data_IF_358790079715
#
_entry.id   IF_358790079715
#
_cell.length_a   1.000
_cell.length_b   1.000
_cell.length_c   1.000
_cell.angle_alpha   90.00
_cell.angle_beta   90.00
_cell.angle_gamma   90.00
#
_symmetry.space_group_name_H-M   'P 1'
#
loop_
_entity.id
_entity.type
_entity.pdbx_description
1 polymer ?
#
# COMPACT_ATOMS: atom_id res chain seq x y z
N UNK A 1 20.83 -6.04 0.75
CA UNK A 1 21.05 -7.31 0.11
C UNK A 1 19.98 -8.32 0.29
N UNK A 2 20.18 -9.22 -1.40
CA UNK A 2 19.38 -9.69 -1.41
C UNK A 2 19.06 -10.44 -0.96
N UNK A 3 18.23 -11.08 -0.55
CA UNK A 3 17.57 -12.35 0.21
C UNK A 3 18.02 -13.42 -0.55
N UNK A 4 18.72 -14.51 -0.59
CA UNK A 4 18.88 -15.70 -1.26
C UNK A 4 17.41 -15.98 -1.59
N UNK A 5 16.72 -16.89 -2.42
CA UNK A 5 15.26 -17.74 -2.97
C UNK A 5 14.95 -18.73 -1.74
N UNK A 6 15.82 -19.38 -1.59
CA UNK A 6 15.55 -20.46 -0.84
C UNK A 6 15.28 -19.76 0.70
N UNK A 7 15.94 -18.58 1.32
CA UNK A 7 15.75 -18.09 2.68
C UNK A 7 14.43 -17.62 2.42
N UNK A 8 13.90 -16.77 1.25
CA UNK A 8 12.81 -16.41 1.08
C UNK A 8 11.62 -17.46 1.43
N UNK A 9 11.29 -18.29 0.54
CA UNK A 9 10.45 -19.90 0.99
C UNK A 9 10.52 -19.84 2.50
N UNK A 10 11.73 -20.54 3.20
CA UNK A 10 11.31 -20.41 4.73
C UNK A 10 10.97 -19.67 5.46
N UNK A 11 11.17 -18.61 4.74
CA UNK A 11 10.62 -17.21 5.76
C UNK A 11 9.09 -17.31 5.56
N UNK A 12 9.21 -16.96 4.31
CA UNK A 12 7.62 -17.42 4.00
C UNK A 12 6.40 -18.15 4.46
N UNK A 13 7.39 -19.60 4.74
CA UNK A 13 6.66 -20.10 5.19
C UNK A 13 6.49 -20.27 6.90
N UNK A 14 7.47 -19.77 7.32
CA UNK A 14 7.33 -19.28 9.19
C UNK A 14 6.16 -18.07 9.15
N UNK A 15 6.67 -16.85 8.84
CA UNK A 15 5.78 -15.84 8.61
C UNK A 15 4.31 -16.17 7.78
N UNK A 16 3.51 -17.25 7.57
CA UNK A 16 2.28 -18.06 7.31
C UNK A 16 1.85 -18.32 7.89
N UNK A 17 2.48 -18.76 9.07
CA UNK A 17 1.82 -20.01 10.13
C UNK A 17 1.48 -18.81 11.10
N UNK A 18 0.01 -19.78 11.47
CA UNK A 18 -0.21 -18.96 12.94
C UNK A 18 0.16 -19.76 14.32
N UNK A 19 0.99 -20.75 13.91
CA UNK A 19 1.56 -21.45 15.10
C UNK A 19 3.18 -21.03 14.68
N UNK A 20 3.73 -21.43 16.27
CA UNK A 20 5.33 -21.90 15.94
C UNK A 20 5.49 -22.91 15.08
N UNK A 21 6.47 -23.23 14.22
CA UNK A 21 7.05 -24.19 13.87
C UNK A 21 8.31 -24.79 14.12
N UNK A 22 8.24 -25.68 14.08
CA UNK A 22 9.54 -26.94 14.62
C UNK A 22 10.09 -26.65 12.81
N UNK A 23 11.95 -27.18 12.91
CA UNK A 23 12.23 -27.37 11.76
C UNK A 23 11.80 -29.05 10.88
N UNK A 24 11.60 -29.91 12.15
CA UNK A 24 10.54 -30.78 11.05
C UNK A 24 9.51 -30.55 10.03
N UNK A 25 8.55 -29.60 10.70
CA UNK A 25 7.11 -29.16 10.09
C UNK A 25 7.97 -28.30 8.81
N UNK A 26 8.66 -27.12 8.83
CA UNK A 26 9.70 -26.37 7.33
C UNK A 26 9.76 -27.54 6.54
N UNK A 27 10.37 -28.54 6.87
CA UNK A 27 10.61 -29.86 5.74
C UNK A 27 9.53 -29.93 5.07
N UNK A 28 8.48 -30.42 6.31
CA UNK A 28 7.66 -30.82 5.70
C UNK A 28 6.57 -29.54 4.48
N UNK A 29 6.62 -28.35 5.10
CA UNK A 29 6.02 -27.71 4.19
C UNK A 29 6.54 -27.18 3.04
N UNK A 30 7.88 -27.07 3.35
CA UNK A 30 8.76 -26.06 2.12
C UNK A 30 9.39 -27.49 0.77
N UNK A 31 9.83 -28.93 1.39
CA UNK A 31 10.08 -29.98 0.93
C UNK A 31 11.67 -29.93 0.69
N UNK A 32 12.25 -29.01 1.59
CA UNK A 32 13.29 -28.91 1.56
C UNK A 32 14.33 -29.99 2.59
N UNK A 33 15.48 -30.26 2.14
CA UNK A 33 16.06 -30.74 2.92
C UNK A 33 16.66 -30.31 4.35
N UNK A 34 16.65 -31.43 5.85
CA UNK A 34 16.65 -30.74 7.34
C UNK A 34 18.24 -29.75 7.01
N UNK A 35 19.14 -30.09 6.19
CA UNK A 35 20.48 -29.54 6.61
C UNK A 35 20.07 -27.91 6.18
N UNK A 36 19.35 -28.23 4.85
CA UNK A 36 19.25 -26.54 4.04
C UNK A 36 18.16 -25.81 4.55
N UNK A 37 17.05 -26.35 5.36
CA UNK A 37 15.95 -25.51 6.55
C UNK A 37 16.99 -25.14 7.63
N UNK A 38 17.76 -25.73 8.13
CA UNK A 38 18.45 -25.63 9.18
C UNK A 38 19.54 -24.35 8.95
N UNK A 39 20.29 -24.32 7.92
CA UNK A 39 21.25 -23.63 7.20
C UNK A 39 20.27 -22.11 6.97
N UNK A 40 19.30 -21.71 6.54
CA UNK A 40 18.72 -20.65 5.91
C UNK A 40 17.71 -20.11 7.30
N UNK A 41 17.19 -21.46 8.56
CA UNK A 41 16.60 -20.80 9.52
C UNK A 41 18.03 -20.28 10.89
N UNK A 42 18.56 -20.67 10.68
CA UNK A 42 20.17 -19.87 11.39
C UNK A 42 20.25 -18.97 10.85
N UNK A 43 19.95 -18.31 9.26
CA UNK A 43 20.47 -17.16 8.91
C UNK A 43 19.06 -16.13 9.33
N UNK A 44 17.96 -16.79 9.34
CA UNK A 44 17.24 -15.78 10.05
C UNK A 44 17.07 -14.97 11.33
N UNK A 45 17.58 -16.33 12.33
CA UNK A 45 17.66 -15.87 13.50
C UNK A 45 18.58 -14.90 13.73
N UNK A 46 20.09 -14.80 12.97
CA UNK A 46 21.03 -14.20 13.19
C UNK A 46 20.80 -12.55 12.63
N UNK A 47 19.67 -13.07 11.54
CA UNK A 47 19.09 -11.27 11.35
C UNK A 47 17.85 -10.87 12.03
N UNK A 48 17.66 -11.48 13.00
CA UNK A 48 16.48 -11.26 13.89
C UNK A 48 15.26 -11.33 13.64
N UNK A 49 14.72 -11.94 12.22
CA UNK A 49 13.81 -12.23 11.54
C UNK A 49 12.76 -13.17 12.39
N UNK A 50 13.84 -14.34 12.84
CA UNK A 50 13.23 -15.34 13.44
C UNK A 50 13.22 -15.70 14.62
N UNK A 51 12.68 -16.12 15.48
CA UNK A 51 12.97 -16.19 16.94
C UNK A 51 12.83 -17.75 17.44
N UNK A 52 13.64 -18.25 18.34
CA UNK A 52 14.02 -19.45 18.47
C UNK A 52 13.32 -20.11 20.65
N UNK A 53 11.91 -20.06 19.76
CA UNK A 53 10.99 -20.18 21.48
C UNK A 53 11.48 -21.23 21.74
N UNK A 54 11.64 -21.51 23.12
CA UNK A 54 11.47 -22.78 23.74
C UNK A 54 10.62 -23.52 23.90
N UNK A 55 11.21 -24.59 23.44
CA UNK A 55 10.61 -26.06 23.85
C UNK A 55 9.36 -26.34 23.48
N UNK A 56 8.66 -27.21 22.34
CA UNK A 56 7.42 -27.24 22.42
C UNK A 56 7.33 -29.06 23.42
N UNK A 57 5.92 -29.17 23.49
CA UNK A 57 5.76 -30.41 23.88
C UNK A 57 6.65 -32.11 23.43
N UNK A 58 7.02 -32.63 24.43
CA UNK A 58 7.77 -33.56 23.88
C UNK A 58 6.97 -34.99 23.59
N UNK A 59 7.11 -35.77 22.80
CA UNK A 59 6.55 -36.73 22.44
C UNK A 59 7.39 -38.35 22.44
N UNK A 60 8.27 -37.95 23.18
CA UNK A 60 9.30 -39.00 23.47
C UNK A 60 10.50 -39.20 23.16
N UNK A 61 10.88 -37.84 23.32
CA UNK A 61 12.37 -37.53 22.22
C UNK A 61 12.74 -36.04 23.13
N UNK A 62 13.74 -35.22 22.40
CA UNK A 62 14.36 -33.82 23.08
C UNK A 62 13.60 -33.29 22.24
N UNK A 63 13.24 -32.25 22.85
CA UNK A 63 11.89 -31.13 22.60
C UNK A 63 12.46 -30.64 21.51
N UNK A 64 11.95 -30.14 20.43
CA UNK A 64 11.99 -29.26 19.32
C UNK A 64 11.85 -28.09 19.43
N UNK A 65 13.33 -27.33 19.35
CA UNK A 65 12.72 -25.48 18.60
C UNK A 65 11.85 -25.62 18.38
N UNK A 66 10.72 -24.59 18.71
CA UNK A 66 10.06 -23.86 17.63
C UNK A 66 10.61 -22.58 17.56
N UNK A 67 10.34 -21.99 16.18
CA UNK A 67 10.43 -21.48 15.78
C UNK A 67 9.61 -19.99 15.31
N UNK A 68 9.35 -19.01 15.44
CA UNK A 68 8.53 -18.10 15.23
C UNK A 68 8.90 -16.95 14.56
N UNK A 69 8.23 -16.04 13.52
CA UNK A 69 8.47 -15.30 13.06
C UNK A 69 8.69 -13.59 14.01
N UNK A 70 9.75 -12.75 14.25
CA UNK A 70 9.53 -11.84 15.12
C UNK A 70 9.36 -10.26 14.28
N UNK A 71 7.62 -10.14 14.57
CA UNK A 71 7.06 -8.97 14.24
C UNK A 71 7.74 -7.91 14.63
N UNK A 72 8.52 -7.86 15.78
CA UNK A 72 9.17 -6.51 16.26
C UNK A 72 10.66 -6.54 15.77
N UNK A 73 10.98 -7.64 14.85
CA UNK A 73 12.52 -6.83 14.45
C UNK A 73 12.50 -5.91 13.70
N UNK A 74 11.00 -5.15 12.97
CA UNK A 74 11.10 -3.89 12.23
C UNK A 74 9.89 -3.41 12.05
N UNK A 75 9.60 -2.35 11.23
CA UNK A 75 8.38 -1.82 10.97
C UNK A 75 8.49 -1.42 9.47
N UNK A 76 7.18 -1.25 9.09
CA UNK A 76 6.92 -0.77 7.07
C UNK A 76 6.23 0.77 7.85
N UNK A 77 6.78 1.85 7.25
CA UNK A 77 6.29 3.22 7.05
C UNK A 77 5.02 2.58 5.65
N UNK A 78 4.12 2.78 5.56
CA UNK A 78 2.84 2.82 4.80
C UNK A 78 2.47 3.69 4.71
N UNK A 79 2.31 4.52 3.41
CA UNK A 79 1.65 6.22 2.70
C UNK A 79 0.67 5.74 1.66
N UNK A 80 0.14 5.76 1.69
CA UNK A 80 -1.49 6.18 1.15
C UNK A 80 -2.06 7.58 0.56
N UNK A 81 -1.54 8.26 -0.47
CA UNK A 81 -1.60 9.53 -0.81
C UNK A 81 -2.76 9.72 -1.60
N UNK A 82 -3.98 10.04 -2.12
CA UNK A 82 -5.24 10.66 -2.55
C UNK A 82 -4.62 12.25 -3.38
N UNK A 83 -5.85 12.26 -4.10
CA UNK A 83 -5.90 13.81 -4.23
C UNK A 83 -6.43 14.94 -2.97
N UNK A 84 -6.79 14.43 -2.39
CA UNK A 84 -7.00 15.47 -0.87
C UNK A 84 -7.10 15.05 0.49
N UNK A 85 -6.48 14.09 0.82
CA UNK A 85 -6.35 13.22 2.03
C UNK A 85 -4.70 12.39 1.67
N UNK A 86 -4.46 12.30 2.91
CA UNK A 86 -3.44 11.21 3.02
C UNK A 86 -3.19 10.16 3.81
N UNK A 87 -2.93 9.18 4.31
CA UNK A 87 -3.27 8.18 5.02
C UNK A 87 -1.94 7.84 5.42
N UNK A 88 -0.95 7.79 6.37
CA UNK A 88 -0.01 7.26 7.22
C UNK A 88 -0.12 6.56 8.00
N UNK A 89 0.63 5.27 8.19
CA UNK A 89 0.77 4.48 9.34
C UNK A 89 1.88 3.63 9.24
N UNK A 90 2.31 3.06 10.56
CA UNK A 90 3.11 2.50 10.94
C UNK A 90 2.93 0.70 11.35
N UNK A 91 3.09 0.00 10.13
CA UNK A 91 2.88 -1.37 10.39
C UNK A 91 3.91 -2.22 11.41
N UNK A 92 3.75 -3.35 11.69
CA UNK A 92 4.86 -4.50 12.18
C UNK A 92 4.85 -5.34 10.62
N UNK A 93 6.11 -5.86 10.61
CA UNK A 93 6.64 -6.98 9.53
C UNK A 93 5.25 -7.88 9.08
N UNK A 94 4.34 -8.05 9.62
CA UNK A 94 2.93 -9.15 9.10
C UNK A 94 2.24 -8.09 8.47
N UNK A 95 2.21 -6.61 8.47
CA UNK A 95 1.74 -5.74 7.77
C UNK A 95 0.22 -5.22 8.51
N UNK A 96 0.41 -5.97 10.35
CA UNK A 96 -0.67 -5.45 10.96
C UNK A 96 -0.23 -4.03 11.24
N UNK A 97 -1.30 -3.28 11.58
CA UNK A 97 -1.49 -1.24 11.79
C UNK A 97 -1.19 -1.14 12.91
N UNK A 98 -0.03 -0.86 13.79
CA UNK A 98 0.15 -0.68 14.96
C UNK A 98 -0.32 0.89 15.19
N UNK A 99 -0.32 2.01 14.36
CA UNK A 99 -0.68 3.12 14.57
C UNK A 99 -0.94 3.48 13.37
N UNK A 100 -2.30 4.50 12.84
CA UNK A 100 -2.25 5.35 11.32
C UNK A 100 -3.27 6.61 11.56
N UNK A 101 -2.92 7.60 10.51
CA UNK A 101 -3.38 8.73 10.85
C UNK A 101 -3.96 9.46 9.45
N UNK A 102 -4.89 9.57 9.25
CA UNK A 102 -4.97 10.75 7.82
C UNK A 102 -5.67 11.85 8.29
N UNK A 103 -4.94 12.78 7.30
CA UNK A 103 -4.48 14.14 7.39
C UNK A 103 -5.23 14.55 5.68
N UNK A 104 -5.73 15.82 6.29
CA UNK A 104 -5.89 16.55 4.41
C UNK A 104 -5.06 17.14 3.42
N UNK A 105 -4.78 16.92 2.99
CA UNK A 105 -3.92 17.60 2.09
C UNK A 105 -4.26 18.13 0.46
N UNK A 106 -3.29 19.09 0.03
CA UNK A 106 -3.50 19.63 -1.12
C UNK A 106 -1.99 19.37 -2.15
N UNK A 107 -2.27 18.06 -2.79
CA UNK A 107 -0.94 17.94 -3.84
C UNK A 107 -1.25 18.26 -5.12
N UNK A 108 -1.68 19.78 -5.31
CA UNK A 108 -1.43 21.10 -6.43
C UNK A 108 -0.17 21.65 -5.40
N UNK A 109 -0.02 21.83 -4.23
CA UNK A 109 1.16 22.71 -3.57
C UNK A 109 2.61 21.58 -4.52
N UNK A 110 2.74 20.71 -4.64
CA UNK A 110 3.97 19.98 -5.26
C UNK A 110 4.46 19.26 -4.54
N UNK A 111 5.31 18.57 -4.89
CA UNK A 111 5.97 17.18 -4.43
C UNK A 111 6.36 17.39 -3.14
N UNK A 112 7.31 18.57 -2.99
CA UNK A 112 8.19 19.21 -1.72
C UNK A 112 7.26 19.27 -0.82
N UNK A 113 6.20 20.55 -1.04
CA UNK A 113 5.64 20.87 -0.16
C UNK A 113 4.44 19.75 0.75
N UNK A 114 4.36 18.66 -0.41
CA UNK A 114 3.54 17.67 0.28
C UNK A 114 4.65 16.49 0.89
N UNK A 115 5.33 16.44 0.65
CA UNK A 115 6.25 15.55 1.43
C UNK A 115 6.66 15.89 2.56
N UNK A 116 6.77 16.54 2.86
CA UNK A 116 7.52 17.60 3.79
C UNK A 116 6.41 17.53 5.09
N UNK A 117 5.23 17.42 4.78
CA UNK A 117 4.01 17.14 5.46
C UNK A 117 3.72 16.12 5.84
N UNK A 118 3.89 14.77 5.14
CA UNK A 118 3.66 13.59 5.12
C UNK A 118 4.61 12.88 6.31
N UNK A 119 6.17 13.51 6.01
CA UNK A 119 7.17 13.01 6.62
C UNK A 119 6.65 13.41 7.89
N UNK A 120 6.48 15.25 8.00
CA UNK A 120 5.82 15.70 9.97
C UNK A 120 4.98 14.54 10.43
N UNK A 121 4.25 13.81 9.46
CA UNK A 121 2.99 13.26 9.80
C UNK A 121 3.52 12.25 10.49
N UNK A 122 4.46 11.43 9.36
CA UNK A 122 5.31 10.10 9.67
C UNK A 122 5.92 10.38 11.03
N UNK A 123 6.81 11.53 11.46
CA UNK A 123 7.50 11.36 13.02
C UNK A 123 6.56 11.46 13.85
N UNK A 124 5.51 12.57 13.63
CA UNK A 124 4.16 12.11 14.79
C UNK A 124 4.20 10.82 15.15
N UNK A 125 3.92 10.20 14.66
CA UNK A 125 3.71 8.58 14.58
C UNK A 125 4.74 7.21 15.44
N UNK A 126 5.72 8.14 15.01
CA UNK A 126 7.32 7.13 15.34
C UNK A 126 7.39 7.68 16.94
N UNK A 127 7.39 9.18 17.26
CA UNK A 127 6.74 9.43 18.31
C UNK A 127 5.83 9.12 19.18
N UNK A 128 5.08 9.28 18.49
CA UNK A 128 3.57 8.71 19.74
C UNK A 128 3.63 7.10 19.88
N UNK A 129 4.34 6.44 19.16
CA UNK A 129 4.47 4.61 19.14
C UNK A 129 5.86 4.55 19.50
N UNK A 130 6.32 5.44 20.05
CA UNK A 130 7.58 5.26 20.75
C UNK A 130 9.01 4.11 19.52
N UNK A 131 8.60 4.44 18.34
CA UNK A 131 8.97 3.20 17.83
C UNK A 131 9.82 4.00 17.01
N UNK A 132 11.62 3.38 17.34
CA UNK A 132 13.05 4.18 17.14
C UNK A 132 12.69 3.96 15.37
N UNK A 133 13.25 5.32 14.68
CA UNK A 133 13.33 5.56 13.10
C UNK A 133 14.39 4.67 12.34
N UNK A 134 15.17 4.30 13.29
CA UNK A 134 16.30 3.13 12.73
C UNK A 134 15.72 1.66 12.47
N UNK A 135 14.17 1.42 13.05
CA UNK A 135 13.73 0.36 12.99
C UNK A 135 13.03 0.07 11.91
N UNK A 136 11.99 1.17 11.23
CA UNK A 136 11.53 1.15 9.88
C UNK A 136 13.11 0.46 8.45
N UNK A 137 12.23 -0.60 7.96
CA UNK A 137 12.61 -1.66 7.16
C UNK A 137 12.08 -1.12 5.59
N UNK A 138 11.38 -0.42 5.30
CA UNK A 138 10.72 0.13 4.40
C UNK A 138 9.95 1.06 4.57
N UNK A 139 9.59 1.84 3.19
CA UNK A 139 8.77 3.10 3.12
C UNK A 139 7.55 2.40 1.83
N UNK A 140 6.52 2.13 1.85
CA UNK A 140 5.39 1.73 1.19
C UNK A 140 4.56 3.01 1.27
N UNK A 141 4.74 3.51 -0.98
CA UNK A 141 3.66 4.76 -0.69
C UNK A 141 3.14 4.14 -1.99
N UNK A 142 2.20 4.93 -2.25
CA UNK A 142 0.58 4.60 -3.01
C UNK A 142 0.45 6.37 -3.68
N UNK A 143 0.32 6.83 -4.92
CA UNK A 143 0.11 7.85 -5.45
C UNK A 143 -1.22 7.82 -6.37
N UNK A 144 -2.05 8.63 -6.47
CA UNK A 144 -3.44 8.82 -7.20
C UNK A 144 -3.11 9.02 -8.59
N UNK A 145 -2.40 8.31 -9.38
CA UNK A 145 -1.98 7.99 -10.83
C UNK A 145 -1.00 7.20 -11.19
N UNK A 146 -0.49 7.04 -12.54
CA UNK A 146 0.51 6.55 -13.19
C UNK A 146 2.27 6.34 -12.24
N UNK A 147 2.46 5.81 -12.12
CA UNK A 147 3.98 5.69 -11.84
C UNK A 147 4.39 4.27 -12.34
N UNK A 148 5.56 4.60 -12.93
CA UNK A 148 6.24 3.77 -14.00
C UNK A 148 6.78 2.89 -12.61
N UNK A 149 6.31 1.58 -12.54
CA UNK A 149 6.82 0.77 -11.32
C UNK A 149 8.31 0.22 -11.09
N UNK A 150 9.05 -0.03 -12.29
CA UNK A 150 10.60 -0.04 -12.64
C UNK A 150 11.64 0.87 -11.61
N UNK A 151 10.98 2.08 -11.96
CA UNK A 151 11.83 3.44 -11.26
C UNK A 151 11.02 4.10 -10.11
N UNK A 152 9.83 3.63 -9.92
CA UNK A 152 8.74 4.30 -9.00
C UNK A 152 9.23 5.44 -9.23
N UNK A 153 9.04 6.10 -10.39
CA UNK A 153 8.65 7.41 -10.84
C UNK A 153 7.24 7.55 -10.90
N UNK A 154 6.77 8.80 -10.66
CA UNK A 154 5.67 9.22 -11.17
C UNK A 154 5.72 9.85 -12.68
N UNK A 155 4.60 9.56 -13.18
CA UNK A 155 4.25 9.72 -14.68
C UNK A 155 3.33 10.31 -15.11
N UNK A 156 2.90 11.65 -15.50
CA UNK A 156 1.88 12.28 -16.15
C UNK A 156 0.88 12.42 -15.41
N UNK A 157 0.71 13.11 -14.27
CA UNK A 157 -0.02 13.16 -13.27
C UNK A 157 -0.99 14.90 -13.61
N UNK A 158 -2.30 14.98 -14.03
CA UNK A 158 -2.27 16.52 -14.66
C UNK A 158 -3.42 17.03 -13.39
N UNK A 159 -3.27 16.12 -12.56
CA UNK A 159 -4.16 16.48 -10.60
C UNK A 159 -2.93 17.31 -9.82
N UNK A 160 -1.70 16.46 -10.05
CA UNK A 160 -0.37 17.01 -9.40
C UNK A 160 0.90 17.90 -10.29
N UNK A 161 0.60 18.81 -10.34
CA UNK A 161 1.71 19.92 -10.47
C UNK A 161 3.09 19.09 -9.99
N UNK A 162 3.69 19.32 -10.85
CA UNK A 162 5.50 19.04 -10.26
C UNK A 162 5.66 17.97 -10.31
N UNK A 163 4.69 16.89 -10.16
CA UNK A 163 5.14 15.36 -9.37
C UNK A 163 5.83 14.69 -10.81
N UNK A 164 5.65 15.07 -11.92
CA UNK A 164 6.02 14.14 -12.98
C UNK A 164 7.19 13.88 -12.55
N UNK A 165 8.22 12.72 -12.93
CA UNK A 165 9.56 12.15 -12.91
C UNK A 165 10.09 12.60 -11.54
N UNK A 166 9.28 13.10 -10.53
CA UNK A 166 9.91 13.58 -9.16
C UNK A 166 10.47 12.44 -8.39
N UNK A 167 11.68 12.37 -7.60
CA UNK A 167 12.27 11.60 -7.39
C UNK A 167 12.11 11.01 -6.14
N UNK A 168 10.65 10.53 -5.19
CA UNK A 168 10.48 10.42 -4.10
C UNK A 168 11.16 9.50 -3.22
N UNK A 169 11.93 8.57 -4.02
CA UNK A 169 13.05 8.11 -3.08
C UNK A 169 14.29 8.46 -2.32
N UNK A 170 14.38 9.53 -3.46
CA UNK A 170 15.55 10.74 -2.96
C UNK A 170 14.94 11.30 -1.80
N UNK A 171 14.19 11.86 -1.74
CA UNK A 171 13.44 12.42 -0.98
C UNK A 171 13.64 12.01 0.79
N UNK A 172 13.03 10.40 0.77
CA UNK A 172 13.10 9.60 1.93
C UNK A 172 14.31 9.19 2.30
N UNK A 173 15.05 8.91 1.29
CA UNK A 173 16.39 8.41 1.84
C UNK A 173 17.39 9.40 2.62
N UNK A 174 16.72 10.86 2.96
CA UNK A 174 17.71 11.71 3.66
C UNK A 174 17.28 11.33 4.92
N UNK A 175 16.29 10.69 4.82
CA UNK A 175 15.39 10.53 6.66
C UNK A 175 15.63 9.26 7.23
N UNK A 176 15.67 8.05 5.80
CA UNK A 176 15.37 6.98 6.06
C UNK A 176 16.66 6.05 5.53
N UNK A 177 17.40 4.87 6.45
CA UNK A 177 18.14 4.04 5.72
C UNK A 177 17.81 2.83 5.09
N UNK A 178 16.73 2.92 4.59
CA UNK A 178 15.90 1.66 3.79
C UNK A 178 15.08 1.71 2.85
N UNK A 179 14.90 1.05 1.77
CA UNK A 179 14.20 0.77 0.37
C UNK A 179 12.78 1.68 0.74
N UNK A 180 12.90 2.61 -0.26
CA UNK A 180 11.31 3.29 -0.52
C UNK A 180 10.47 2.91 -2.15
N UNK A 181 9.53 2.35 -1.95
CA UNK A 181 8.51 1.62 -3.26
C UNK A 181 7.63 2.69 -3.37
N UNK A 182 7.45 2.92 -4.40
CA UNK A 182 6.48 3.78 -4.71
C UNK A 182 5.79 2.72 -6.19
N UNK A 183 4.34 3.33 -5.71
CA UNK A 183 3.64 2.80 -6.66
C UNK A 183 1.69 3.52 -7.40
N UNK A 184 1.44 2.91 -8.41
CA UNK A 184 -0.67 3.58 -8.10
C UNK A 184 -1.12 3.27 -6.69
N UNK A 185 -1.84 3.57 -6.13
CA UNK A 185 -2.33 3.14 -5.15
C UNK A 185 -3.56 2.03 -5.15
N UNK A 186 -4.11 2.48 -6.63
CA UNK A 186 -5.32 0.93 -6.62
C UNK A 186 -4.25 0.05 -6.70
N UNK A 187 -2.75 -0.14 -7.26
CA UNK A 187 -2.11 -1.12 -7.34
C UNK A 187 -1.78 -1.48 -6.22
N UNK A 188 -1.33 -0.65 -4.70
CA UNK A 188 -0.95 -1.25 -3.37
C UNK A 188 -2.06 -1.36 -2.50
N UNK A 189 -3.19 -1.21 -2.90
CA UNK A 189 -4.75 -1.37 -2.12
C UNK A 189 -4.95 -2.73 -2.84
N UNK A 190 -4.82 -3.36 -3.93
CA UNK A 190 -5.00 -4.69 -4.39
C UNK A 190 -4.00 -5.30 -4.10
N UNK A 191 -2.69 -4.89 -4.18
CA UNK A 191 -1.85 -6.41 -3.09
C UNK A 191 -2.00 -6.30 -1.79
N UNK A 192 -2.36 -5.02 -1.39
CA UNK A 192 -2.88 -5.11 0.40
C UNK A 192 -4.39 -6.29 0.28
N UNK A 193 -5.08 -6.16 -0.79
CA UNK A 193 -6.32 -7.21 -0.09
C UNK A 193 -5.91 -8.54 -0.56
N UNK A 194 -4.86 -8.89 -1.61
CA UNK A 194 -4.85 -10.28 -1.76
C UNK A 194 -3.66 -10.55 -0.43
N UNK A 195 -2.95 -9.51 0.40
CA UNK A 195 -1.82 -9.94 1.57
C UNK A 195 -2.85 -10.43 2.29
N UNK A 196 -4.31 -10.02 2.79
CA UNK A 196 -5.27 -10.57 3.81
C UNK A 196 -5.70 -11.60 3.63
N UNK A 197 -5.96 -12.46 4.72
CA UNK A 197 -6.03 -13.98 5.08
C UNK A 197 -7.32 -14.58 3.86
N UNK A 198 -8.27 -13.35 3.68
CA UNK A 198 -9.66 -13.83 3.27
C UNK A 198 -9.46 -14.03 1.32
N UNK A 199 -8.39 -13.64 0.62
CA UNK A 199 -8.36 -13.79 -0.49
C UNK A 199 -6.97 -13.98 -1.03
N UNK A 200 -5.95 -14.36 -0.35
CA UNK A 200 -4.56 -14.58 -0.21
C UNK A 200 -4.78 -15.95 -1.27
N UNK A 201 -5.41 -16.56 -1.30
CA UNK A 201 -5.42 -18.18 -2.36
C UNK A 201 -6.40 -17.94 -3.67
N UNK A 202 -6.88 -16.33 -3.84
CA UNK A 202 -7.42 -15.93 -4.95
C UNK A 202 -6.14 -15.75 -6.39
N UNK A 203 -6.17 -16.20 -6.99
CA UNK A 203 -4.89 -15.78 -8.03
C UNK A 203 -5.37 -14.81 -9.52
N UNK A 204 -6.50 -14.69 -9.44
CA UNK A 204 -7.30 -14.07 -10.58
C UNK A 204 -8.42 -13.18 -9.98
N UNK A 205 -8.22 -11.85 -10.28
CA UNK A 205 -9.12 -11.16 -9.74
C UNK A 205 -9.14 -9.94 -10.30
N UNK A 206 -10.13 -8.66 -9.91
CA UNK A 206 -10.34 -7.51 -10.32
C UNK A 206 -10.55 -7.00 -8.71
N UNK A 207 -9.76 -5.68 -8.39
CA UNK A 207 -10.12 -4.62 -7.49
C UNK A 207 -10.29 -3.82 -7.73
N UNK A 208 -11.73 -2.97 -8.03
CA UNK A 208 -12.44 -1.45 -8.66
C UNK A 208 -12.06 -0.69 -7.21
N UNK A 209 -10.83 0.15 -7.47
CA UNK A 209 -11.58 1.80 -6.53
C UNK A 209 -12.40 2.55 -7.27
N UNK A 210 -13.35 2.71 -7.22
CA UNK A 210 -14.74 4.04 -6.52
C UNK A 210 -14.67 4.96 -5.25
N UNK A 211 -14.18 6.11 -6.00
CA UNK A 211 -13.85 6.82 -4.88
C UNK A 211 -13.83 8.43 -5.42
N UNK A 212 -12.90 9.71 -5.52
CA UNK A 212 -12.96 10.50 -6.19
C UNK A 212 -12.47 10.10 -7.82
N UNK A 213 -11.61 9.12 -7.99
CA UNK A 213 -11.34 8.32 -8.76
C UNK A 213 -11.91 7.40 -9.29
N UNK A 214 -11.78 6.60 -10.84
CA UNK A 214 -12.07 5.38 -10.85
C UNK A 214 -11.11 5.24 -11.54
N UNK A 215 -10.43 3.28 -10.94
CA UNK A 215 -9.43 2.75 -11.28
C UNK A 215 -9.62 1.02 -11.28
N UNK A 216 -9.05 0.62 -11.89
CA UNK A 216 -9.11 -1.53 -11.22
C UNK A 216 -7.71 -1.49 -10.98
N UNK A 217 -7.05 -2.57 -10.42
CA UNK A 217 -6.45 -2.97 -10.59
C UNK A 217 -6.21 -4.83 -10.76
N UNK A 218 -5.78 -5.14 -11.40
CA UNK A 218 -5.83 -6.50 -12.04
C UNK A 218 -5.08 -7.15 -11.54
N UNK A 219 -5.45 -8.81 -10.83
CA UNK A 219 -4.29 -9.34 -10.41
C UNK A 219 -4.59 -10.55 -11.91
N UNK A 220 -3.31 -11.41 -12.10
CA UNK A 220 -3.44 -12.89 -12.71
C UNK A 220 -2.40 -13.68 -12.10
N UNK A 221 -2.54 -14.98 -12.10
CA UNK A 221 -1.79 -15.84 -11.35
C UNK A 221 -0.94 -15.41 -10.20
N UNK A 222 -1.77 -14.37 -9.33
CA UNK A 222 -1.35 -13.85 -8.43
C UNK A 222 -0.23 -12.94 -8.28
N UNK A 223 0.04 -12.10 -9.53
CA UNK A 223 0.80 -11.11 -9.83
C UNK A 223 0.12 -9.98 -10.57
N UNK A 224 0.24 -8.65 -9.95
CA UNK A 224 -0.21 -7.65 -10.86
C UNK A 224 0.02 -7.63 -12.08
N UNK A 225 -1.05 -7.85 -12.72
CA UNK A 225 -1.33 -7.27 -14.42
C UNK A 225 -0.79 -5.73 -14.77
N UNK A 226 0.11 -5.00 -14.90
CA UNK A 226 0.28 -3.79 -14.87
C UNK A 226 0.06 -3.48 -16.78
N UNK A 227 0.17 -4.33 -17.71
CA UNK A 227 0.09 -4.09 -19.26
C UNK A 227 1.48 -3.56 -19.84
N UNK A 228 1.33 -3.68 -20.83
CA UNK A 228 2.59 -2.82 -21.65
C UNK A 228 3.55 -1.82 -21.47
N UNK A 229 2.35 -0.91 -21.10
CA UNK A 229 2.18 0.49 -21.15
C UNK A 229 2.25 1.12 -19.28
N UNK A 230 2.37 -0.27 -18.51
CA UNK A 230 2.07 -0.03 -17.08
C UNK A 230 1.13 0.68 -16.71
N UNK A 231 0.08 0.61 -17.48
CA UNK A 231 -1.40 1.30 -17.04
C UNK A 231 -2.74 0.78 -17.39
N UNK A 232 -2.41 -1.07 -17.01
CA UNK A 232 -3.87 -1.72 -16.78
C UNK A 232 -4.33 -1.54 -15.85
N UNK A 233 -5.87 -1.21 -16.49
CA UNK A 233 -6.80 -0.95 -14.89
C UNK A 233 -7.52 0.72 -14.98
N UNK A 234 -6.92 1.29 -15.88
CA UNK A 234 -7.02 2.95 -15.80
C UNK A 234 -8.46 3.30 -16.54
N UNK A 235 -9.35 2.22 -15.65
CA UNK A 235 -10.98 2.14 -16.58
C UNK A 235 -11.48 3.49 -16.40
N UNK A 236 -11.28 4.25 -15.42
CA UNK A 236 -12.01 5.09 -15.28
C UNK A 236 -11.78 6.62 -16.64
N UNK A 237 -10.49 6.14 -17.15
CA UNK A 237 -10.49 6.97 -18.28
C UNK A 237 -10.90 6.40 -19.82
N UNK A 238 -11.57 5.32 -19.67
CA UNK A 238 -12.36 5.11 -20.93
C UNK A 238 -13.42 5.70 -21.30
N UNK A 239 -13.44 6.00 -22.25
CA UNK A 239 -14.93 7.33 -22.82
C UNK A 239 -16.28 6.12 -22.92
N UNK A 240 -16.84 6.70 -22.14
CA UNK A 240 -18.20 5.97 -22.62
C UNK A 240 -19.43 6.85 -22.84
N UNK A 241 -18.66 8.11 -23.14
CA UNK A 241 -19.87 9.57 -23.30
C UNK A 241 -19.10 10.43 -23.99
N UNK A 242 -19.61 11.11 -24.96
CA UNK A 242 -19.07 12.15 -25.98
C UNK A 242 -18.59 13.55 -25.16
N UNK A 243 -19.27 14.32 -24.06
CA UNK A 243 -19.62 15.73 -24.20
C UNK A 243 -18.84 15.59 -22.64
N UNK A 244 -18.41 15.04 -21.77
CA UNK A 244 -17.68 15.86 -20.33
C UNK A 244 -16.68 16.17 -20.64
N UNK A 245 -15.70 17.05 -19.97
CA UNK A 245 -14.54 16.95 -19.90
C UNK A 245 -13.61 16.56 -19.03
N UNK A 246 -12.95 15.35 -18.80
CA UNK A 246 -12.12 15.13 -17.79
C UNK A 246 -10.95 15.61 -17.55
N UNK A 247 -10.44 16.18 -16.61
CA UNK A 247 -9.38 16.66 -16.09
C UNK A 247 -7.97 16.05 -16.59
N UNK A 248 -7.79 14.71 -17.08
CA UNK A 248 -7.03 14.40 -17.95
C UNK A 248 -7.02 14.78 -19.37
N UNK A 249 -7.99 15.73 -19.66
CA UNK A 249 -7.85 16.40 -21.03
C UNK A 249 -8.57 15.55 -22.17
N UNK A 250 -9.15 14.90 -21.46
CA UNK A 250 -9.79 13.77 -22.58
C UNK A 250 -11.18 14.18 -22.39
N UNK A 251 -12.50 13.72 -23.41
CA UNK A 251 -13.55 14.05 -23.05
C UNK A 251 -14.46 12.61 -23.21
N UNK A 252 -15.75 12.29 -22.66
CA UNK A 252 -16.35 11.26 -22.27
C UNK A 252 -15.55 9.89 -21.02
N UNK A 253 -14.95 10.32 -20.71
CA UNK A 253 -14.37 9.45 -19.42
C UNK A 253 -15.41 8.93 -18.14
N UNK A 254 -15.54 7.95 -18.18
CA UNK A 254 -16.28 7.52 -16.68
C UNK A 254 -15.95 8.09 -15.76
N UNK A 255 -14.81 8.62 -15.02
CA UNK A 255 -14.55 9.04 -14.21
C UNK A 255 -14.94 10.56 -14.32
N UNK A 256 -15.13 11.17 -15.14
CA UNK A 256 -15.60 12.63 -15.20
C UNK A 256 -17.02 12.69 -15.23
N UNK A 257 -17.80 11.44 -14.81
CA UNK A 257 -19.28 11.18 -15.00
C UNK A 257 -19.50 10.30 -13.69
N UNK A 258 -19.07 9.47 -13.27
CA UNK A 258 -19.42 9.08 -12.40
C UNK A 258 -18.22 8.64 -10.85
N UNK A 259 -17.40 9.44 -11.39
CA UNK A 259 -16.13 9.54 -10.06
C UNK A 259 -16.85 10.76 -9.24
N UNK A 260 -16.46 10.73 -7.79
CA UNK A 260 -16.96 11.54 -6.89
C UNK A 260 -16.29 12.99 -7.04
N UNK A 261 -15.40 13.40 -7.49
CA UNK A 261 -15.67 14.58 -7.86
C UNK A 261 -16.95 15.16 -9.08
N UNK A 262 -17.08 14.29 -9.80
CA UNK A 262 -18.38 14.01 -10.95
C UNK A 262 -19.67 14.44 -10.03
N UNK A 263 -19.77 13.68 -8.82
CA UNK A 263 -21.09 13.68 -7.86
C UNK A 263 -21.16 14.89 -7.26
N UNK A 264 -19.96 14.89 -6.76
CA UNK A 264 -20.36 16.17 -6.03
C UNK A 264 -20.23 17.78 -7.06
N UNK A 265 -19.48 18.16 -7.96
CA UNK A 265 -19.96 19.01 -9.12
C UNK A 265 -21.70 18.68 -9.15
N UNK A 266 -21.96 17.64 -9.39
CA UNK A 266 -23.26 17.74 -10.37
C UNK A 266 -24.72 18.18 -8.39
N UNK A 267 -23.96 17.38 -7.60
CA UNK A 267 -24.28 18.16 -6.82
C UNK A 267 -24.65 19.59 -5.76
N UNK A 268 -23.70 20.44 -6.26
CA UNK A 268 -23.24 21.82 -6.05
C UNK A 268 -24.42 22.20 -7.17
N UNK A 269 -24.07 21.49 -8.34
CA UNK A 269 -25.43 22.44 -9.27
C UNK A 269 -26.73 22.12 -9.50
N UNK A 270 -27.05 21.12 -8.65
CA UNK A 270 -28.94 20.66 -7.98
C UNK A 270 -28.70 21.86 -7.09
N UNK A 271 -27.80 22.15 -5.76
CA UNK A 271 -27.75 22.84 -4.44
C UNK A 271 -28.07 24.29 -5.50
N UNK A 272 -27.31 24.55 -5.88
CA UNK A 272 -27.44 25.97 -6.98
C UNK A 272 -28.78 26.43 -7.82
N UNK A 273 -28.96 25.80 -8.26
CA UNK A 273 -30.23 25.69 -8.97
C UNK A 273 -31.74 25.34 -8.41
N UNK A 274 -31.90 25.48 -6.62
CA UNK A 274 -32.81 24.71 -5.66
C UNK A 274 -33.15 24.11 -5.91
N UNK A 275 -32.94 22.83 -6.44
CA UNK A 275 -33.62 21.55 -6.80
C UNK A 275 -33.58 20.61 -5.11
N UNK A 276 -32.74 21.14 -4.75
CA UNK A 276 -32.57 20.19 -3.25
C UNK A 276 -32.50 20.90 -1.91
N UNK A 277 -33.22 21.15 -0.90
CA UNK A 277 -32.98 21.87 -0.15
C UNK A 277 -31.74 20.93 0.92
N UNK A 278 -31.45 20.22 1.14
CA UNK A 278 -30.61 19.57 1.68
C UNK A 278 -28.99 19.91 1.33
N UNK A 279 -29.40 19.84 -0.01
CA UNK A 279 -27.73 20.05 -0.71
C UNK A 279 -27.51 22.09 -0.70
N UNK A 280 -28.71 22.51 -0.65
CA UNK A 280 -28.49 23.95 -0.28
C UNK A 280 -28.16 24.44 0.54
N UNK A 281 -28.23 23.71 2.01
CA UNK A 281 -28.14 24.10 3.17
C UNK A 281 -26.72 23.33 3.27
N UNK A 282 -26.49 22.22 3.00
CA UNK A 282 -24.71 21.95 2.80
C UNK A 282 -23.52 22.80 2.29
N UNK A 283 -24.14 22.68 1.01
CA UNK A 283 -23.14 23.87 0.36
C UNK A 283 -23.14 25.33 1.42
N UNK A 284 -24.39 25.96 1.74
CA UNK A 284 -24.41 27.07 2.43
C UNK A 284 -23.42 27.13 3.77
N UNK A 285 -23.62 26.16 4.58
CA UNK A 285 -22.59 25.90 5.57
C UNK A 285 -21.20 25.12 5.64
N UNK A 286 -20.80 24.55 4.21
CA UNK A 286 -19.55 24.29 4.25
C UNK A 286 -19.06 24.84 3.21
N UNK A 287 -19.51 25.67 2.27
CA UNK A 287 -19.07 26.35 0.99
C UNK A 287 -18.85 25.89 -0.02
N UNK A 288 -18.94 24.15 -0.04
CA UNK A 288 -18.68 23.40 -1.17
C UNK A 288 -18.91 21.89 -0.87
N UNK A 289 -19.71 21.23 -1.89
CA UNK A 289 -20.30 19.70 -1.25
C UNK A 289 -18.78 18.51 -1.82
N UNK A 290 -18.47 17.59 -0.85
CA UNK A 290 -17.81 16.62 -1.09
C UNK A 290 -18.62 15.48 -1.40
N UNK A 291 -17.81 14.32 -1.23
CA UNK A 291 -18.31 12.60 -1.31
C UNK A 291 -17.71 12.44 0.15
N UNK A 292 -17.53 13.14 1.33
CA UNK A 292 -16.97 12.25 2.47
C UNK A 292 -17.99 12.96 3.49
#
# INVERSE_FOLDING_TARGET
MTVPKITKVVLQAIRRSKKPLSKGELVQITGLSLATVTEHVERLIRSQLVTDLELGQSTGGRKPRLLSFNTEAGYIAAIDLESTHVHVGILDLTCSIIISRSRLIDVSQGPKAVLEQIKELLFQLLDESKIDQNLIKGIGMGLPGPVEFSTGLPASLPIMPGWDRYPIHQFWSQYFDCPCFVDNNVYTMLLGEHTVDSISDIENFIFLKVGNGIGAGIMVKGEIYRGASEYAGNIGHNNICHDHLCYCGNRGCLEAIAGGRAIARKAEQIAREGKSTILKEVLKIKGKITID
#
